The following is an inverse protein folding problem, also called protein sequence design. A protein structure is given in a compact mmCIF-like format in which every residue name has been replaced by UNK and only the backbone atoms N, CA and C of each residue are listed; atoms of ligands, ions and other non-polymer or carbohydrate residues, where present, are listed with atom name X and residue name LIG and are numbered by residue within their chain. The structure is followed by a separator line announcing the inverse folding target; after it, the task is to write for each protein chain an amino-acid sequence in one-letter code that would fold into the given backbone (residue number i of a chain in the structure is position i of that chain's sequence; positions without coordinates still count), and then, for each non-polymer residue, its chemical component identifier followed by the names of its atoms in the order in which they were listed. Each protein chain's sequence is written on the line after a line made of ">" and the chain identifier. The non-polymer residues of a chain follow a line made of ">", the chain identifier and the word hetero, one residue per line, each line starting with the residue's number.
data_IF_852884355546
#
_entry.id   IF_852884355546
#
_cell.length_a   1.000
_cell.length_b   1.000
_cell.length_c   1.000
_cell.angle_alpha   90.00
_cell.angle_beta   90.00
_cell.angle_gamma   90.00
#
_symmetry.space_group_name_H-M   'P 1'
#
loop_
_entity.id
_entity.type
_entity.pdbx_description
1 polymer ?
#
# COMPACT_ATOMS: atom_id res chain seq x y z
N UNK A 1 7.34 -0.69 -8.24
CA UNK A 1 8.43 -1.53 -7.76
C UNK A 1 6.99 -2.15 -6.49
N UNK A 2 6.76 -3.48 -6.45
CA UNK A 2 6.10 -4.61 -5.65
C UNK A 2 6.62 -5.58 -5.35
N UNK A 3 8.02 -5.87 -4.84
CA UNK A 3 9.18 -6.63 -4.12
C UNK A 3 9.06 -6.87 -2.90
N UNK A 4 8.77 -6.08 -2.38
CA UNK A 4 9.62 -5.94 -0.99
C UNK A 4 8.80 -7.04 -0.18
N UNK A 5 10.03 -7.88 1.10
CA UNK A 5 9.10 -8.43 1.85
C UNK A 5 8.50 -8.18 2.41
N UNK A 6 8.09 -7.20 3.20
CA UNK A 6 7.34 -6.52 4.56
C UNK A 6 7.38 -7.15 5.43
N UNK A 7 8.58 -7.41 6.21
CA UNK A 7 9.01 -8.46 7.00
C UNK A 7 7.90 -7.42 8.71
N UNK A 8 8.27 -6.46 8.71
CA UNK A 8 7.69 -5.44 9.94
C UNK A 8 5.81 -5.90 10.05
N UNK A 9 5.19 -6.27 8.66
CA UNK A 9 3.94 -6.52 8.48
C UNK A 9 3.39 -7.86 8.63
N UNK A 10 4.49 -9.49 8.71
CA UNK A 10 4.22 -10.18 9.26
C UNK A 10 3.36 -10.43 10.88
N UNK A 11 1.84 -11.16 10.94
CA UNK A 11 2.07 -12.00 9.88
C UNK A 11 0.73 -12.10 8.41
N UNK A 12 0.60 -10.90 8.70
CA UNK A 12 -0.08 -10.39 7.08
C UNK A 12 0.70 -11.02 6.07
N UNK A 13 1.78 -10.88 6.15
CA UNK A 13 2.74 -11.24 4.91
C UNK A 13 3.35 -12.14 4.68
N UNK A 14 3.05 -12.84 5.17
CA UNK A 14 3.33 -14.86 5.65
C UNK A 14 3.02 -15.85 4.12
N UNK A 15 2.27 -15.22 3.47
CA UNK A 15 1.74 -15.87 2.53
C UNK A 15 1.25 -15.01 1.07
N UNK A 16 1.99 -13.73 1.04
CA UNK A 16 1.65 -12.57 0.75
C UNK A 16 2.90 -11.37 0.48
N UNK A 17 3.09 -10.83 -0.86
CA UNK A 17 4.18 -9.73 -0.34
C UNK A 17 2.78 -8.67 0.00
N UNK A 18 3.67 -7.41 0.60
CA UNK A 18 3.56 -6.30 1.17
C UNK A 18 1.86 -5.54 0.24
N UNK A 19 2.40 -5.59 -1.07
CA UNK A 19 1.47 -4.91 -2.17
C UNK A 19 -0.04 -5.38 -2.12
N UNK A 20 0.24 -7.28 -1.85
CA UNK A 20 -1.05 -7.74 -2.40
C UNK A 20 -1.83 -8.04 -0.88
N UNK A 21 -1.40 -6.94 0.35
CA UNK A 21 -2.66 -7.45 1.43
C UNK A 21 -3.66 -6.62 1.37
N UNK A 22 -4.60 -6.99 1.55
CA UNK A 22 -6.04 -6.45 1.62
C UNK A 22 -5.80 -5.30 2.36
N UNK A 23 -6.88 -4.00 2.20
CA UNK A 23 -7.00 -2.66 2.39
C UNK A 23 -8.74 -2.19 2.36
N UNK A 24 -8.87 -1.41 3.67
CA UNK A 24 -10.26 -0.64 3.05
C UNK A 24 -11.23 -1.70 2.75
N UNK A 25 -11.12 -3.05 3.23
CA UNK A 25 -12.72 -4.03 3.01
C UNK A 25 -12.36 -4.38 1.78
N UNK A 26 -12.34 -4.13 0.41
CA UNK A 26 -12.17 -4.96 -1.14
C UNK A 26 -10.97 -4.82 -1.40
N UNK A 27 -10.29 -3.23 -1.18
CA UNK A 27 -9.10 -3.18 -2.22
C UNK A 27 -7.59 -4.54 -1.47
N UNK A 28 -6.85 -3.97 -2.50
CA UNK A 28 -5.01 -4.12 -1.76
C UNK A 28 -4.53 -2.85 -1.67
N UNK A 29 -3.17 -3.05 -1.04
CA UNK A 29 -2.03 -1.74 -0.95
C UNK A 29 -2.06 -1.46 -2.47
N UNK A 30 -1.54 -2.33 -3.52
CA UNK A 30 -1.28 -2.03 -4.41
C UNK A 30 -2.49 -0.98 -5.81
N UNK A 31 -3.97 -1.39 -4.90
CA UNK A 31 -4.70 -0.92 -6.01
C UNK A 31 -4.55 0.97 -5.94
N UNK A 32 -3.93 1.48 -4.78
CA UNK A 32 -3.45 2.87 -4.63
C UNK A 32 -2.76 3.49 -5.36
N UNK A 33 -1.83 2.86 -5.54
CA UNK A 33 -0.57 3.16 -6.68
C UNK A 33 -1.42 3.03 -7.90
N UNK A 34 -1.88 2.45 -8.57
CA UNK A 34 -1.94 1.75 -9.74
C UNK A 34 -3.56 2.77 -10.05
N UNK A 35 -4.08 3.10 -9.29
CA UNK A 35 -5.54 3.91 -9.39
C UNK A 35 -4.47 5.21 -9.76
N UNK A 36 -4.01 5.89 -8.50
CA UNK A 36 -3.23 7.03 -9.24
C UNK A 36 -2.66 7.20 -10.26
N UNK A 37 -2.15 6.16 -11.03
CA UNK A 37 -1.61 5.94 -12.14
C UNK A 37 -2.50 6.09 -13.14
N UNK A 38 -3.23 5.23 -13.36
CA UNK A 38 -4.41 5.85 -14.54
C UNK A 38 -5.22 6.67 -14.27
N UNK A 39 -5.79 6.99 -13.15
CA UNK A 39 -5.99 8.53 -13.26
C UNK A 39 -5.22 9.39 -13.65
N UNK A 40 -3.56 9.56 -12.95
CA UNK A 40 -3.45 10.63 -13.74
C UNK A 40 -3.15 10.55 -15.94
N UNK A 41 -3.95 9.63 -16.06
CA UNK A 41 -3.59 9.25 -17.31
C UNK A 41 -2.02 8.32 -17.90
N UNK A 42 -1.36 7.52 -16.87
CA UNK A 42 -0.26 6.94 -17.26
C UNK A 42 -1.02 5.66 -17.07
N UNK A 43 -0.92 4.94 -18.64
CA UNK A 43 -0.74 3.79 -19.00
C UNK A 43 0.12 2.61 -19.18
N UNK A 44 1.04 2.87 -19.53
CA UNK A 44 2.26 2.14 -19.90
C UNK A 44 2.71 1.82 -18.24
N UNK A 45 2.26 0.31 -17.85
CA UNK A 45 2.71 0.11 -16.88
C UNK A 45 3.27 -1.45 -16.70
N UNK A 46 4.69 -1.38 -16.34
CA UNK A 46 5.35 -2.05 -15.76
C UNK A 46 5.47 -2.51 -14.09
N UNK A 47 4.74 -4.10 -13.38
CA UNK A 47 5.17 -3.95 -12.42
C UNK A 47 5.55 -5.05 -11.45
N UNK A 48 7.17 -4.35 -11.24
CA UNK A 48 8.11 -5.27 -10.96
C UNK A 48 7.68 -6.34 -9.54
N UNK A 49 7.75 -7.65 -9.62
CA UNK A 49 7.99 -8.47 -8.33
C UNK A 49 8.63 -9.40 -8.34
N UNK A 50 9.24 -9.89 -7.00
CA UNK A 50 9.75 -10.97 -6.66
C UNK A 50 9.00 -12.00 -5.75
N UNK A 51 9.47 -11.26 -4.09
CA UNK A 51 8.79 -11.99 -3.48
C UNK A 51 7.43 -12.14 -3.29
N UNK A 52 6.95 -13.37 -2.76
CA UNK A 52 5.63 -14.22 -2.41
C UNK A 52 4.47 -13.46 -3.75
N UNK A 53 4.67 -13.52 -4.91
CA UNK A 53 4.21 -12.45 -6.09
C UNK A 53 2.38 -13.27 -6.27
N UNK A 54 2.86 -14.63 -5.96
CA UNK A 54 1.60 -15.12 -6.88
C UNK A 54 0.00 -14.63 -6.39
N UNK A 55 -0.21 -14.36 -5.32
CA UNK A 55 -1.31 -13.45 -5.11
C UNK A 55 -1.31 -12.06 -5.83
N UNK A 56 -0.46 -11.80 -5.80
CA UNK A 56 -0.30 -9.94 -6.20
C UNK A 56 -1.07 -10.29 -7.63
N UNK A 57 -0.15 -11.48 -8.27
CA UNK A 57 -0.44 -11.42 -9.91
C UNK A 57 -1.75 -11.72 -10.23
N UNK A 58 -2.21 -12.62 -9.35
CA UNK A 58 -3.93 -13.35 -9.38
C UNK A 58 -4.72 -12.04 -9.83
N UNK A 59 -4.46 -11.18 -8.46
CA UNK A 59 -5.24 -10.02 -8.18
C UNK A 59 -5.10 -8.91 -9.38
N UNK A 60 -4.22 -8.88 -10.05
CA UNK A 60 -3.32 -7.91 -11.26
C UNK A 60 -4.44 -7.94 -12.28
N UNK A 61 -3.92 -9.80 -12.57
CA UNK A 61 -4.67 -10.37 -13.73
C UNK A 61 -6.35 -9.95 -13.86
N UNK A 62 -6.71 -10.43 -12.59
CA UNK A 62 -8.54 -10.42 -12.38
C UNK A 62 -8.77 -9.05 -12.48
N UNK A 63 -8.10 -7.96 -12.03
CA UNK A 63 -8.59 -6.65 -12.06
C UNK A 63 -8.27 -5.74 -12.38
N UNK A 64 -7.38 -5.74 -13.34
CA UNK A 64 -6.52 -4.23 -13.74
C UNK A 64 -6.05 -4.56 -15.46
N UNK A 65 -5.95 -5.70 -15.38
CA UNK A 65 -5.50 -6.00 -16.96
C UNK A 65 -6.12 -5.73 -17.87
N UNK A 66 -7.54 -5.64 -18.07
CA UNK A 66 -8.51 -5.33 -19.02
C UNK A 66 -9.20 -4.06 -19.11
N UNK A 67 -8.65 -3.37 -17.39
CA UNK A 67 -9.18 -1.96 -17.37
C UNK A 67 -8.50 -0.69 -18.42
N UNK A 68 -6.86 -1.31 -18.92
CA UNK A 68 -6.19 -0.50 -19.62
C UNK A 68 -5.80 -1.49 -20.51
N UNK A 69 -6.08 -1.58 -21.98
CA UNK A 69 -6.12 -1.93 -22.88
C UNK A 69 -5.56 -1.44 -24.45
N UNK A 70 -5.06 -1.88 -24.97
CA UNK A 70 -3.86 -1.18 -25.77
C UNK A 70 -2.59 -1.21 -26.58
N UNK A 71 -2.27 -0.88 -27.62
CA UNK A 71 -0.61 -1.43 -28.07
C UNK A 71 0.04 -0.56 -27.26
N UNK A 72 0.29 0.67 -26.85
CA UNK A 72 0.59 1.65 -25.79
C UNK A 72 0.07 1.62 -24.44
N UNK A 73 -0.58 0.95 -23.93
CA UNK A 73 -1.98 1.22 -22.74
C UNK A 73 -2.25 -0.38 -22.35
N UNK A 74 -1.18 -0.12 -21.14
CA UNK A 74 -0.81 -1.59 -20.54
C UNK A 74 -0.81 -1.97 -19.09
N UNK A 75 -0.83 -2.92 -18.47
CA UNK A 75 -0.59 -3.63 -17.28
C UNK A 75 0.20 -4.82 -16.62
N UNK A 76 1.51 -4.72 -17.25
CA UNK A 76 2.47 -6.18 -17.29
C UNK A 76 2.94 -6.12 -16.15
N UNK A 77 2.42 -7.57 -15.12
CA UNK A 77 3.46 -7.73 -13.96
C UNK A 77 5.03 -8.42 -14.63
N UNK A 78 6.00 -8.13 -13.97
CA UNK A 78 7.67 -8.33 -14.45
C UNK A 78 8.11 -9.17 -13.42
N UNK A 79 7.99 -10.56 -13.44
CA UNK A 79 8.58 -11.40 -12.19
C UNK A 79 9.94 -11.17 -12.47
N UNK A 80 11.10 -11.30 -11.36
CA UNK A 80 12.09 -11.67 -11.68
C UNK A 80 12.52 -12.30 -12.17
N UNK A 81 13.56 -12.25 -13.10
CA UNK A 81 13.74 -13.22 -14.25
C UNK A 81 15.49 -13.99 -14.44
N UNK A 82 16.04 -13.48 -12.93
CA UNK A 82 17.67 -13.98 -13.11
C UNK A 82 18.61 -13.41 -14.46
N UNK A 83 18.08 -12.33 -15.20
CA UNK A 83 18.61 -11.78 -16.57
C UNK A 83 20.48 -11.33 -16.18
N UNK A 84 20.63 -11.73 -15.13
CA UNK A 84 22.31 -10.96 -14.73
C UNK A 84 22.94 -12.00 -14.27
N UNK A 85 22.51 -12.96 -14.20
CA UNK A 85 22.98 -14.58 -13.26
C UNK A 85 21.70 -14.77 -12.87
N UNK A 86 22.88 -15.63 -11.17
CA UNK A 86 21.30 -16.63 -10.58
C UNK A 86 20.69 -16.09 -9.38
N UNK A 87 21.35 -14.87 -9.13
CA UNK A 87 20.44 -13.59 -8.01
C UNK A 87 18.71 -12.79 -8.42
N UNK A 88 18.45 -12.65 -7.45
CA UNK A 88 17.07 -12.46 -7.34
C UNK A 88 17.15 -10.56 -7.25
N UNK A 89 16.74 -9.62 -7.65
CA UNK A 89 16.89 -8.45 -7.02
C UNK A 89 17.70 -7.66 -6.05
N UNK A 90 18.51 -7.46 -6.23
CA UNK A 90 19.38 -7.14 -5.01
C UNK A 90 19.19 -5.67 -4.02
N UNK A 91 18.41 -5.09 -4.92
CA UNK A 91 17.86 -3.80 -4.40
C UNK A 91 16.69 -2.92 -5.37
N UNK A 92 16.29 -1.97 -4.81
CA UNK A 92 15.22 -1.03 -5.84
C UNK A 92 15.53 -0.47 -7.42
N UNK A 93 16.96 -0.38 -7.60
CA UNK A 93 17.90 -0.02 -8.18
C UNK A 93 18.11 -1.05 -9.14
N UNK A 94 18.38 -2.31 -8.63
CA UNK A 94 18.59 -3.13 -9.47
C UNK A 94 17.58 -3.85 -10.08
N UNK A 95 16.56 -3.76 -9.36
CA UNK A 95 14.92 -4.44 -10.30
C UNK A 95 14.56 -3.72 -11.05
N UNK A 96 14.63 -2.31 -11.65
CA UNK A 96 15.16 -1.46 -12.72
C UNK A 96 16.23 -1.87 -13.66
N UNK A 97 16.94 -1.54 -13.51
CA UNK A 97 18.59 -1.85 -13.93
C UNK A 97 18.06 -2.97 -14.81
N UNK A 98 18.06 -4.25 -14.46
CA UNK A 98 17.76 -5.73 -14.79
C UNK A 98 16.59 -5.63 -15.67
N UNK A 99 15.83 -4.69 -15.81
CA UNK A 99 14.49 -4.55 -16.53
C UNK A 99 14.62 -3.03 -17.37
N UNK A 100 15.85 -2.95 -17.83
CA UNK A 100 16.24 -1.33 -18.97
C UNK A 100 15.95 -1.60 -20.31
N UNK A 101 15.71 -3.27 -20.44
CA UNK A 101 15.36 -3.16 -21.94
C UNK A 101 13.87 -3.11 -22.19
N UNK A 102 12.84 -2.82 -21.30
CA UNK A 102 11.39 -2.17 -21.08
C UNK A 102 11.29 -1.23 -21.41
N UNK A 103 12.48 -0.11 -20.98
CA UNK A 103 12.42 1.62 -21.07
C UNK A 103 13.04 1.51 -22.60
N UNK A 104 14.17 0.66 -23.09
CA UNK A 104 14.75 1.21 -24.37
C UNK A 104 13.77 0.67 -25.45
N UNK A 105 12.52 -0.63 -24.90
CA UNK A 105 11.44 -0.68 -26.17
C UNK A 105 10.76 -0.16 -26.28
N UNK A 106 10.30 0.90 -25.37
CA UNK A 106 9.11 1.83 -25.09
C UNK A 106 9.44 2.98 -25.95
N UNK A 107 10.82 3.12 -25.43
CA UNK A 107 11.30 4.48 -25.75
C UNK A 107 10.40 5.75 -25.42
N UNK A 108 9.99 5.87 -23.94
CA UNK A 108 9.36 6.83 -23.14
C UNK A 108 9.68 8.24 -22.88
N UNK A 109 9.27 9.43 -23.39
CA UNK A 109 10.12 10.83 -22.72
C UNK A 109 10.15 10.96 -20.95
N UNK A 110 9.35 10.19 -20.54
CA UNK A 110 9.43 10.57 -19.05
C UNK A 110 9.65 9.02 -18.30
N UNK A 111 10.18 8.28 -17.50
CA UNK A 111 9.98 7.43 -16.37
C UNK A 111 9.65 7.71 -15.31
N UNK A 112 8.27 7.21 -14.48
CA UNK A 112 8.08 7.35 -13.23
C UNK A 112 8.32 6.02 -12.72
N UNK A 113 8.84 5.83 -11.64
CA UNK A 113 9.29 5.07 -10.65
C UNK A 113 8.52 4.45 -8.56
N UNK A 114 7.93 3.96 -8.85
CA UNK A 114 6.97 4.23 -7.45
C UNK A 114 7.12 3.05 -6.52
N UNK A 115 6.44 2.91 -5.56
CA UNK A 115 7.02 1.98 -4.52
C UNK A 115 5.47 1.61 -5.08
N UNK A 116 4.80 0.49 -4.27
CA UNK A 116 3.81 -0.18 -4.69
C UNK A 116 2.81 -0.45 -3.12
N UNK A 117 3.54 0.31 -1.46
CA UNK A 117 3.85 -0.61 -0.43
C UNK A 117 2.88 1.01 0.60
N UNK A 118 2.65 2.12 -0.14
CA UNK A 118 2.18 2.73 0.47
C UNK A 118 0.74 3.46 0.22
N UNK A 119 -0.14 3.73 1.17
CA UNK A 119 -1.52 4.62 0.95
C UNK A 119 -1.82 5.36 0.78
N UNK A 120 -2.26 6.11 -0.47
CA UNK A 120 -2.45 7.93 -0.75
C UNK A 120 -3.18 8.20 -1.73
N UNK A 121 -3.81 9.33 -1.84
CA UNK A 121 -4.02 9.71 -3.24
C UNK A 121 -3.18 10.76 -3.92
N UNK A 122 -2.94 10.68 -5.32
CA UNK A 122 -2.26 11.69 -6.10
C UNK A 122 -2.50 11.36 -7.49
N UNK A 123 -2.35 12.72 -8.01
CA UNK A 123 -2.40 13.16 -9.19
C UNK A 123 -1.01 13.89 -9.59
N UNK A 124 -0.66 12.00 -10.19
CA UNK A 124 0.71 12.24 -10.58
C UNK A 124 0.99 13.14 -12.16
N UNK A 125 0.32 13.23 -12.85
CA UNK A 125 0.50 14.18 -14.08
C UNK A 125 1.12 15.68 -13.50
N UNK A 126 0.38 16.20 -12.42
CA UNK A 126 1.39 17.40 -11.98
C UNK A 126 2.75 17.57 -11.67
N UNK A 127 2.93 16.37 -10.88
CA UNK A 127 4.48 15.78 -10.53
C UNK A 127 5.16 15.29 -12.07
N UNK A 128 4.57 14.93 -13.34
CA UNK A 128 5.38 15.16 -14.54
C UNK A 128 5.51 16.51 -15.14
N UNK A 129 4.66 17.12 -14.61
CA UNK A 129 4.65 18.30 -15.59
C UNK A 129 5.30 19.13 -15.11
N UNK A 130 5.54 19.21 -13.70
CA UNK A 130 6.34 20.17 -13.01
C UNK A 130 7.89 19.81 -13.39
N UNK A 131 8.21 18.48 -13.49
CA UNK A 131 9.59 17.82 -13.76
C UNK A 131 10.11 18.41 -15.40
N UNK A 132 8.90 18.49 -16.08
CA UNK A 132 9.15 18.69 -17.36
C UNK A 132 9.31 20.22 -17.72
N UNK A 133 8.74 21.01 -16.69
CA UNK A 133 8.62 22.66 -16.75
C UNK A 133 9.93 23.07 -16.09
N UNK A 134 10.55 22.48 -15.20
CA UNK A 134 11.68 22.97 -14.70
C UNK A 134 13.25 22.33 -15.52
N UNK A 135 12.75 20.90 -16.65
CA UNK A 135 13.54 20.65 -17.41
C UNK A 135 14.56 19.61 -16.28
N UNK A 136 14.13 19.11 -15.57
CA UNK A 136 14.70 18.13 -14.12
C UNK A 136 15.36 16.72 -14.87
N UNK A 137 16.64 16.39 -14.22
CA UNK A 137 16.72 15.16 -14.65
C UNK A 137 15.87 13.93 -13.51
N UNK A 138 15.88 14.04 -12.56
CA UNK A 138 15.22 13.70 -11.63
C UNK A 138 14.42 14.84 -10.43
N UNK A 139 13.23 13.81 -10.09
CA UNK A 139 12.39 14.79 -9.77
C UNK A 139 11.43 13.57 -8.36
N UNK A 140 11.67 14.37 -7.01
CA UNK A 140 11.21 13.39 -6.21
C UNK A 140 9.75 13.64 -5.20
N UNK A 141 9.11 12.79 -5.02
CA UNK A 141 8.21 13.71 -4.16
C UNK A 141 8.09 13.42 -2.80
N UNK A 142 7.98 15.11 -2.22
CA UNK A 142 8.49 14.64 -1.21
C UNK A 142 7.06 14.81 0.18
N UNK A 143 7.53 15.13 1.28
CA UNK A 143 6.01 15.97 2.31
C UNK A 143 6.81 16.04 3.31
N UNK A 144 6.33 17.13 3.87
CA UNK A 144 6.85 17.74 5.25
C UNK A 144 6.45 16.77 6.23
N UNK A 145 7.67 16.53 7.34
CA UNK A 145 7.06 15.29 8.76
C UNK A 145 7.52 16.17 9.57
N UNK A 146 7.71 16.09 10.92
CA UNK A 146 7.81 16.52 12.13
C UNK A 146 9.31 15.48 12.22
N UNK A 147 10.16 15.97 12.30
CA UNK A 147 11.91 16.16 12.15
C UNK A 147 11.94 15.00 12.99
N UNK A 148 11.66 14.68 14.31
CA UNK A 148 11.71 13.58 15.32
C UNK A 148 11.46 12.48 14.59
N UNK A 149 10.67 12.40 13.30
CA UNK A 149 9.83 11.02 12.58
C UNK A 149 10.60 10.64 11.39
N UNK A 150 11.64 11.17 10.72
CA UNK A 150 12.12 12.08 9.64
C UNK A 150 13.10 10.75 9.45
N UNK A 151 14.16 10.35 10.18
CA UNK A 151 14.71 9.23 10.56
C UNK A 151 14.68 7.58 10.00
N UNK A 152 13.14 7.48 9.52
CA UNK A 152 12.67 6.67 9.20
C UNK A 152 12.58 6.81 7.13
N UNK A 153 12.83 7.63 7.31
CA UNK A 153 12.31 8.16 5.74
C UNK A 153 14.02 8.28 5.02
N UNK A 154 13.65 8.90 3.39
CA UNK A 154 15.30 9.04 2.93
C UNK A 154 14.14 11.09 3.09
N UNK A 155 15.26 11.23 3.12
CA UNK A 155 15.27 12.86 3.61
C UNK A 155 16.14 13.81 2.78
N UNK A 156 15.89 14.84 2.48
CA UNK A 156 16.49 15.86 1.01
C UNK A 156 16.75 16.75 1.69
N UNK A 157 17.23 17.38 1.15
CA UNK A 157 18.19 19.26 1.89
C UNK A 157 17.67 19.46 0.47
N UNK A 158 16.87 20.62 0.40
CA UNK A 158 16.58 21.82 -0.95
C UNK A 158 16.99 23.52 -0.38
N UNK A 159 17.11 24.36 -1.45
CA UNK A 159 16.98 25.14 -1.75
C UNK A 159 16.03 26.45 -1.53
N UNK A 160 15.84 27.16 -2.02
CA UNK A 160 14.35 28.10 -1.98
C UNK A 160 14.01 27.25 -3.24
N UNK A 161 14.09 27.45 -4.09
CA UNK A 161 13.79 26.93 -5.89
C UNK A 161 13.01 25.23 -5.33
N UNK A 162 13.31 24.84 -4.59
CA UNK A 162 13.29 23.14 -4.45
C UNK A 162 14.48 22.40 -5.29
N UNK A 163 15.45 22.43 -5.46
CA UNK A 163 16.76 22.06 -5.86
C UNK A 163 16.67 21.12 -4.79
N UNK A 164 17.15 19.81 -5.07
CA UNK A 164 17.77 18.69 -4.58
C UNK A 164 19.12 19.45 -4.40
N UNK A 165 19.46 19.92 -2.80
CA UNK A 165 21.30 19.72 -2.51
C UNK A 165 21.60 18.32 -2.04
N UNK A 166 21.24 17.88 -1.70
CA UNK A 166 21.73 16.72 -0.75
C UNK A 166 20.21 15.64 -0.77
N UNK A 167 20.70 14.28 -0.84
CA UNK A 167 19.33 12.98 -0.51
C UNK A 167 20.22 12.33 0.37
N UNK A 168 19.96 12.29 1.94
CA UNK A 168 20.13 11.18 2.51
C UNK A 168 19.25 10.40 3.03
N UNK A 169 19.53 9.04 3.33
CA UNK A 169 18.43 7.77 3.45
C UNK A 169 18.34 7.43 4.76
N UNK A 170 17.61 7.35 5.31
CA UNK A 170 17.24 7.58 7.11
C UNK A 170 18.44 8.40 7.95
N UNK A 171 18.81 9.29 7.26
CA UNK A 171 19.41 9.73 8.54
C UNK A 171 18.89 9.42 10.13
N UNK A 172 19.91 9.90 10.79
CA UNK A 172 20.30 9.73 11.98
C UNK A 172 19.71 11.34 12.74
N UNK A 173 20.25 12.32 12.39
CA UNK A 173 19.98 13.55 12.07
C UNK A 173 19.21 14.30 11.21
N UNK A 174 18.18 14.24 11.27
CA UNK A 174 17.84 14.96 9.43
C UNK A 174 17.69 16.13 9.97
N UNK A 175 18.39 16.50 8.62
CA UNK A 175 17.81 18.28 8.27
C UNK A 175 16.84 18.74 8.46
N UNK A 176 16.34 20.20 9.55
CA UNK A 176 15.22 20.70 9.21
C UNK A 176 15.05 21.71 7.97
N UNK A 177 13.54 22.08 7.65
CA UNK A 177 13.60 22.82 6.66
C UNK A 177 13.94 24.44 7.10
N UNK A 178 14.39 25.39 5.82
CA UNK A 178 14.84 26.56 6.42
C UNK A 178 13.94 27.75 7.27
N UNK A 179 12.64 27.46 6.37
CA UNK A 179 11.66 27.86 6.99
C UNK A 179 10.78 27.47 8.15
N UNK A 180 11.24 25.97 8.47
CA UNK A 180 10.48 25.51 9.56
C UNK A 180 11.30 24.23 9.99
N UNK A 181 12.30 24.62 11.09
CA UNK A 181 13.43 23.87 11.64
C UNK A 181 12.85 22.35 12.05
N UNK A 182 11.66 22.68 12.91
CA UNK A 182 10.53 21.52 13.51
C UNK A 182 10.65 20.24 12.27
N UNK A 183 10.62 20.57 10.87
CA UNK A 183 9.91 19.76 9.89
C UNK A 183 11.00 19.44 8.89
N UNK A 184 11.05 18.26 8.91
CA UNK A 184 12.23 17.85 7.57
C UNK A 184 11.63 16.87 6.40
N UNK A 185 11.91 17.61 5.17
CA UNK A 185 11.57 16.93 3.72
C UNK A 185 11.86 15.61 3.19
N UNK A 186 10.84 14.64 3.82
CA UNK A 186 10.82 13.44 3.99
C UNK A 186 10.13 12.89 1.91
N UNK A 187 10.73 11.92 1.71
CA UNK A 187 10.55 11.25 0.27
C UNK A 187 10.00 10.08 0.38
N UNK A 188 9.00 10.11 -0.23
CA UNK A 188 7.55 9.67 -0.23
C UNK A 188 8.07 8.35 -1.23
N UNK A 189 9.56 7.60 -1.94
CA UNK A 189 10.10 6.68 -2.53
C UNK A 189 9.15 6.85 -3.81
N UNK A 190 8.79 7.75 -4.59
CA UNK A 190 7.99 8.35 -5.50
C UNK A 190 9.09 8.97 -6.46
N UNK A 191 9.01 8.83 -7.68
CA UNK A 191 10.19 9.46 -8.54
C UNK A 191 9.67 9.59 -10.13
N UNK A 192 10.13 10.88 -10.66
CA UNK A 192 10.02 11.03 -12.14
C UNK A 192 11.73 11.44 -12.96
N UNK A 193 11.52 10.83 -13.50
CA UNK A 193 13.07 10.70 -14.28
C UNK A 193 13.40 10.99 -15.80
N UNK A 194 14.06 11.72 -16.49
CA UNK A 194 14.44 11.66 -17.58
C UNK A 194 14.98 10.59 -17.83
N UNK A 195 14.59 9.64 -19.28
CA UNK A 195 15.35 7.98 -19.34
C UNK A 195 16.58 8.35 -19.49
N UNK A 196 17.36 9.05 -20.22
CA UNK A 196 18.99 9.06 -19.97
C UNK A 196 19.84 9.18 -19.05
N UNK A 197 19.78 10.17 -18.59
CA UNK A 197 20.20 9.95 -17.21
C UNK A 197 20.04 9.21 -15.88
N UNK A 198 18.72 8.60 -15.96
CA UNK A 198 18.41 7.39 -14.97
C UNK A 198 19.10 6.14 -15.56
N UNK A 199 19.09 5.67 -16.94
CA UNK A 199 20.46 4.50 -17.45
C UNK A 199 21.03 4.49 -17.20
N UNK A 200 22.12 5.75 -16.94
CA UNK A 200 23.40 6.57 -17.34
C UNK A 200 23.88 5.65 -15.56
N UNK A 201 23.15 6.31 -14.55
CA UNK A 201 23.07 6.14 -13.11
C UNK A 201 23.02 4.30 -12.95
N UNK A 202 21.72 4.06 -13.65
CA UNK A 202 21.43 2.56 -13.11
C UNK A 202 22.36 1.63 -13.41
N UNK A 203 23.11 2.02 -14.83
CA UNK A 203 24.32 1.48 -15.21
C UNK A 203 26.25 1.65 -14.19
N UNK A 204 25.84 2.43 -13.80
CA UNK A 204 26.98 2.79 -13.09
C UNK A 204 26.79 2.32 -11.74
N UNK A 205 25.69 2.18 -11.16
CA UNK A 205 25.52 1.77 -9.80
C UNK A 205 25.30 0.03 -9.70
N UNK A 206 25.09 -0.43 -10.75
CA UNK A 206 25.19 -1.75 -11.52
C UNK A 206 26.60 -2.14 -11.10
N UNK A 207 27.07 -1.25 -11.78
CA UNK A 207 29.07 -1.89 -11.49
C UNK A 207 29.78 -1.39 -10.38
N UNK A 208 29.14 -1.04 -9.47
CA UNK A 208 29.93 -0.39 -7.75
C UNK A 208 29.36 -2.00 -6.60
N UNK A 209 30.85 -2.38 -6.66
CA UNK A 209 30.52 -3.62 -5.87
C UNK A 209 30.24 -3.32 -4.21
N UNK A 210 30.11 -1.63 -4.04
CA UNK A 210 30.07 -1.53 -2.77
C UNK A 210 28.56 -1.03 -2.52
N UNK A 211 28.13 -1.07 -3.58
CA UNK A 211 26.54 -0.20 -3.34
C UNK A 211 25.38 -1.40 -2.99
N UNK A 212 24.33 -0.69 -2.57
CA UNK A 212 23.07 -1.60 -1.75
C UNK A 212 22.11 -1.62 -2.95
N UNK A 213 22.40 -1.21 -4.02
CA UNK A 213 21.64 -1.30 -5.40
C UNK A 213 20.38 -0.35 -5.05
N UNK A 214 20.41 0.57 -3.85
CA UNK A 214 19.07 1.17 -3.63
C UNK A 214 18.72 2.60 -4.05
N UNK A 215 17.33 3.22 -4.73
CA UNK A 215 16.85 4.14 -5.29
C UNK A 215 17.79 4.97 -4.07
N UNK A 216 17.44 5.64 -2.93
CA UNK A 216 17.67 6.56 -2.27
C UNK A 216 19.13 6.39 -1.60
N UNK A 217 19.63 5.08 -1.30
CA UNK A 217 20.83 5.15 -0.85
C UNK A 217 21.95 5.31 -1.74
N UNK A 218 22.15 4.90 -3.35
CA UNK A 218 22.89 4.75 -4.09
C UNK A 218 22.84 5.80 -5.50
N UNK A 219 21.44 5.61 -5.81
CA UNK A 219 21.29 6.01 -7.30
C UNK A 219 20.90 7.74 -7.32
N UNK A 220 19.86 8.38 -6.38
CA UNK A 220 19.55 9.39 -6.23
C UNK A 220 20.57 10.67 -5.39
N UNK A 221 21.67 9.99 -4.79
CA UNK A 221 22.85 10.68 -4.53
C UNK A 221 23.37 11.08 -5.42
N UNK A 222 23.45 10.06 -6.87
CA UNK A 222 24.40 10.47 -7.48
C UNK A 222 23.64 11.77 -8.92
N UNK A 223 22.65 11.36 -8.59
CA UNK A 223 21.56 12.29 -10.37
C UNK A 223 21.91 13.35 -9.38
N UNK A 224 21.32 14.16 -7.75
CA UNK A 224 21.67 15.02 -7.41
C UNK A 224 22.72 15.74 -7.45
N UNK A 225 24.10 15.26 -7.35
CA UNK A 225 25.19 16.22 -7.88
C UNK A 225 24.92 16.42 -9.02
N UNK A 226 23.91 16.58 -9.68
CA UNK A 226 24.04 16.80 -10.86
C UNK A 226 23.64 18.01 -11.25
N UNK A 227 22.83 18.92 -10.22
CA UNK A 227 22.46 19.82 -10.11
C UNK A 227 21.18 19.84 -10.61
N UNK A 228 20.74 18.86 -11.27
CA UNK A 228 19.18 19.44 -11.85
C UNK A 228 18.42 17.89 -11.00
N UNK A 229 18.37 18.10 -9.77
CA UNK A 229 17.67 17.15 -9.18
C UNK A 229 16.36 18.11 -8.40
N UNK A 230 15.25 17.95 -8.48
CA UNK A 230 14.13 18.82 -7.68
C UNK A 230 13.29 18.08 -6.79
N UNK A 231 12.73 18.39 -5.66
CA UNK A 231 11.91 18.28 -4.62
C UNK A 231 10.37 18.48 -5.04
N UNK A 232 9.29 17.95 -5.14
CA UNK A 232 8.01 18.23 -5.80
C UNK A 232 7.07 18.26 -4.45
N UNK A 233 6.86 19.32 -3.75
CA UNK A 233 5.73 19.13 -2.49
C UNK A 233 4.72 18.68 -2.85
N UNK A 234 4.22 17.40 -1.85
CA UNK A 234 3.05 16.51 -2.10
C UNK A 234 1.98 17.14 -1.74
N UNK A 235 2.15 18.60 -0.55
CA UNK A 235 1.45 19.26 0.24
C UNK A 235 0.48 19.90 -1.29
N UNK A 236 1.35 20.56 -2.25
CA UNK A 236 0.55 21.18 -3.51
C UNK A 236 -0.11 20.42 -4.79
N UNK A 237 -0.22 19.36 -4.23
CA UNK A 237 -1.11 18.04 -4.91
C UNK A 237 -2.21 18.55 -4.97
N UNK A 238 -2.97 18.10 -6.38
CA UNK A 238 -4.51 18.78 -6.27
C UNK A 238 -5.29 17.66 -6.97
N UNK A 239 -6.19 17.12 -6.10
CA UNK A 239 -6.93 15.91 -6.60
C UNK A 239 -8.41 16.00 -7.37
N UNK A 240 -8.70 16.07 -8.24
CA UNK A 240 -10.45 16.14 -8.97
C UNK A 240 -11.51 15.74 -7.26
N UNK A 241 -11.87 16.29 -7.18
CA UNK A 241 -13.39 15.91 -5.88
C UNK A 241 -13.09 16.30 -4.99
N UNK A 242 -11.51 16.56 -4.03
CA UNK A 242 -11.12 16.86 -3.05
C UNK A 242 -11.49 17.94 -2.55
N UNK A 243 -12.30 18.52 -1.08
CA UNK A 243 -11.85 19.54 -0.62
C UNK A 243 -11.75 19.90 0.68
N UNK A 244 -11.12 18.72 1.40
CA UNK A 244 -10.50 18.47 2.51
C UNK A 244 -9.17 19.02 2.58
N UNK A 245 -8.48 19.50 3.58
CA UNK A 245 -7.38 20.02 3.53
C UNK A 245 -6.36 18.93 3.92
N UNK A 246 -7.09 17.99 4.88
CA UNK A 246 -6.38 16.54 5.45
C UNK A 246 -6.37 15.87 4.32
N UNK A 247 -7.02 15.75 3.51
CA UNK A 247 -7.26 14.81 1.87
C UNK A 247 -5.83 15.01 1.07
N UNK A 248 -6.11 16.46 1.05
CA UNK A 248 -4.75 16.91 0.17
C UNK A 248 -3.33 16.39 0.44
N UNK A 249 -2.51 15.93 1.81
CA UNK A 249 -1.40 15.53 1.78
C UNK A 249 -1.49 13.95 2.52
N UNK A 250 -2.43 13.38 2.31
CA UNK A 250 -2.72 12.15 3.34
C UNK A 250 -1.76 11.30 2.58
N UNK A 251 -0.73 10.36 3.39
CA UNK A 251 -0.07 9.91 2.74
C UNK A 251 0.63 8.80 3.57
N UNK A 252 0.61 7.27 3.49
CA UNK A 252 0.90 6.69 5.24
C UNK A 252 1.73 5.26 4.55
N UNK A 253 2.29 5.30 5.14
CA UNK A 253 3.33 3.92 5.24
C UNK A 253 2.60 2.59 6.03
N UNK A 254 1.56 1.86 5.60
CA UNK A 254 1.48 0.98 6.24
C UNK A 254 2.35 -0.29 7.15
N UNK A 255 3.82 -0.15 7.17
CA UNK A 255 4.96 -1.00 7.03
C UNK A 255 4.52 -1.75 8.12
N UNK A 256 3.98 -1.24 9.29
CA UNK A 256 3.69 -1.88 10.84
C UNK A 256 2.34 -2.32 11.10
N UNK A 257 2.08 -3.58 11.85
CA UNK A 257 0.62 -3.78 12.64
C UNK A 257 0.44 -2.81 12.63
N UNK A 258 0.40 -1.52 13.53
CA UNK A 258 -0.21 -0.39 14.37
C UNK A 258 -0.50 0.56 12.94
N UNK A 259 0.18 0.82 12.28
CA UNK A 259 0.07 1.67 11.07
C UNK A 259 -1.02 1.04 10.32
N UNK A 260 -0.79 -0.04 9.76
CA UNK A 260 -1.83 -0.93 8.62
C UNK A 260 -3.35 -0.81 9.83
N UNK A 261 -3.14 -1.05 10.82
CA UNK A 261 -4.32 -1.40 11.56
C UNK A 261 -5.48 0.31 11.67
N UNK A 262 -4.37 1.50 11.82
CA UNK A 262 -4.93 2.46 12.69
C UNK A 262 -5.57 3.81 10.90
N UNK A 263 -4.90 2.69 10.18
CA UNK A 263 -5.03 3.52 8.71
C UNK A 263 -6.04 2.65 8.05
N UNK A 264 -6.57 1.82 8.41
CA UNK A 264 -7.85 0.49 7.99
C UNK A 264 -8.37 1.22 8.44
N UNK A 265 -8.60 1.54 10.08
CA UNK A 265 -9.91 2.14 10.78
C UNK A 265 -10.46 3.39 10.97
N UNK A 266 -9.17 4.23 10.64
CA UNK A 266 -9.53 6.04 9.73
C UNK A 266 -10.37 5.93 8.93
N UNK A 267 -10.47 4.45 8.03
CA UNK A 267 -11.95 4.93 6.55
C UNK A 267 -12.96 4.56 7.30
N UNK A 268 -13.00 4.09 8.26
CA UNK A 268 -14.76 3.89 9.05
C UNK A 268 -15.20 5.30 9.88
N UNK A 269 -14.78 6.45 10.14
CA UNK A 269 -15.04 7.88 10.74
C UNK A 269 -15.54 8.38 9.49
N UNK A 270 -16.24 9.40 10.10
CA UNK A 270 -17.35 10.14 9.83
C UNK A 270 -16.62 11.33 8.70
N UNK A 271 -15.41 11.56 8.90
CA UNK A 271 -14.74 12.64 7.88
C UNK A 271 -13.10 11.96 8.24
N UNK A 272 -13.19 10.74 7.29
CA UNK A 272 -11.58 10.11 7.24
C UNK A 272 -10.58 10.95 6.82
N UNK A 273 -9.36 10.85 7.07
CA UNK A 273 -8.45 11.50 6.66
C UNK A 273 -8.12 10.95 4.77
N UNK A 274 -8.46 9.72 4.88
CA UNK A 274 -8.74 9.24 3.25
C UNK A 274 -10.01 8.77 2.90
N UNK A 275 -10.56 9.81 1.92
CA UNK A 275 -11.94 9.73 1.51
C UNK A 275 -11.90 8.60 0.18
N UNK A 276 -12.77 7.48 0.48
CA UNK A 276 -12.55 6.47 -0.68
C UNK A 276 -13.92 6.62 -1.51
N UNK A 277 -14.83 7.68 -1.04
CA UNK A 277 -15.78 7.92 -2.03
C UNK A 277 -15.49 9.09 -3.28
N UNK A 278 -14.37 9.77 -3.08
CA UNK A 278 -14.41 10.24 -4.24
C UNK A 278 -14.69 9.92 -6.06
N UNK A 279 -15.79 9.81 -6.29
CA UNK A 279 -15.80 9.67 -7.32
C UNK A 279 -15.20 10.02 -8.57
N UNK A 280 -14.74 11.46 -8.35
CA UNK A 280 -13.80 12.16 -9.14
C UNK A 280 -12.40 11.32 -9.77
N UNK A 281 -11.98 10.59 -8.69
CA UNK A 281 -11.10 10.33 -8.35
C UNK A 281 -10.93 8.90 -7.94
N UNK A 282 -11.53 8.00 -8.55
CA UNK A 282 -11.98 6.63 -7.33
C UNK A 282 -10.84 5.60 -7.51
N UNK A 283 -10.66 5.16 -6.23
CA UNK A 283 -9.65 3.74 -6.03
C UNK A 283 -10.27 2.76 -6.67
N UNK A 284 -9.66 2.18 -7.64
CA UNK A 284 -10.39 1.02 -8.45
C UNK A 284 -9.47 -0.19 -7.92
N UNK A 285 -10.25 -1.35 -8.03
CA UNK A 285 -9.85 -2.92 -7.95
C UNK A 285 -10.36 -3.56 -8.70
N UNK A 286 -10.01 -4.98 -7.99
CA UNK A 286 -10.80 -6.48 -9.14
C UNK A 286 -12.14 -6.03 -8.74
N UNK A 287 -13.30 -6.39 -9.85
CA UNK A 287 -14.17 -7.07 -9.66
C UNK A 287 -14.81 -8.45 -9.50
N UNK A 288 -15.03 -8.70 -8.49
CA UNK A 288 -15.15 -10.18 -7.75
C UNK A 288 -16.94 -10.46 -7.56
N UNK A 289 -17.61 -9.69 -8.40
CA UNK A 289 -19.10 -10.19 -8.97
C UNK A 289 -20.35 -10.56 -7.43
N UNK A 290 -19.41 -10.29 -6.15
CA UNK A 290 -19.58 -10.40 -4.72
C UNK A 290 -21.45 -9.96 -4.84
N UNK A 291 -22.27 -10.54 -3.86
CA UNK A 291 -23.62 -10.19 -3.52
C UNK A 291 -23.80 -8.68 -2.59
N UNK A 292 -24.86 -8.27 -2.63
CA UNK A 292 -25.05 -7.36 -1.49
C UNK A 292 -24.69 -7.78 -0.59
N UNK A 293 -24.53 -6.65 0.63
CA UNK A 293 -24.16 -7.46 2.08
C UNK A 293 -25.29 -7.34 2.89
N UNK A 294 -25.94 -8.62 3.64
CA UNK A 294 -26.45 -9.32 4.11
C UNK A 294 -26.94 -8.62 5.62
N UNK A 295 -27.69 -8.24 6.25
CA UNK A 295 -28.09 -8.17 7.28
C UNK A 295 -29.65 -8.82 7.72
N UNK A 296 -29.31 -9.85 8.20
CA UNK A 296 -31.03 -11.02 8.87
C UNK A 296 -31.46 -10.37 9.75
N UNK A 297 -32.63 -10.27 10.42
CA UNK A 297 -33.68 -10.22 11.28
C UNK A 297 -34.99 -10.99 11.24
N UNK A 298 -34.77 -11.52 12.32
CA UNK A 298 -36.15 -12.35 12.76
C UNK A 298 -37.12 -12.23 13.70
N UNK A 299 -38.11 -12.96 13.98
CA UNK A 299 -39.12 -12.46 14.96
C UNK A 299 -38.78 -13.35 15.86
N UNK A 300 -37.76 -13.90 16.51
CA UNK A 300 -36.58 -14.47 17.23
C UNK A 300 -36.03 -13.49 17.99
N UNK A 301 -36.14 -12.44 17.69
CA UNK A 301 -35.32 -11.34 17.68
C UNK A 301 -33.53 -11.33 17.30
N UNK A 302 -33.13 -12.35 16.61
CA UNK A 302 -31.84 -12.44 15.91
C UNK A 302 -31.52 -11.08 15.01
N UNK A 303 -30.81 -9.94 15.08
CA UNK A 303 -30.41 -9.34 14.63
C UNK A 303 -28.82 -9.14 14.28
N UNK A 304 -28.70 -9.05 12.68
CA UNK A 304 -27.88 -8.61 12.24
C UNK A 304 -27.54 -7.11 12.09
N UNK A 305 -26.31 -6.40 12.80
CA UNK A 305 -26.45 -5.29 12.98
C UNK A 305 -24.67 -4.73 12.91
N UNK A 306 -24.52 -3.54 11.96
CA UNK A 306 -22.87 -2.68 12.03
C UNK A 306 -23.60 -1.21 12.28
N UNK A 307 -22.42 -1.03 13.22
CA UNK A 307 -22.68 0.54 13.37
C UNK A 307 -20.82 1.45 13.79
N UNK A 308 -20.91 2.49 12.75
CA UNK A 308 -19.49 3.29 12.10
C UNK A 308 -18.37 2.04 11.71
N UNK A 309 -19.01 1.44 10.98
CA UNK A 309 -18.77 0.12 10.42
C UNK A 309 -18.23 0.42 8.67
N UNK A 310 -17.34 -0.53 8.19
CA UNK A 310 -17.22 -0.89 6.82
C UNK A 310 -17.65 -2.18 6.73
N UNK A 311 -18.47 -2.51 5.99
CA UNK A 311 -18.99 -3.71 5.66
C UNK A 311 -19.52 -4.20 4.03
N UNK A 312 -18.39 -4.93 3.69
CA UNK A 312 -17.69 -5.26 2.30
C UNK A 312 -19.04 -6.22 2.00
N UNK A 313 -18.87 -6.31 0.19
CA UNK A 313 -19.68 -7.14 -0.68
C UNK A 313 -19.90 -8.46 -0.22
N UNK A 314 -20.71 -8.94 -0.01
CA UNK A 314 -21.01 -10.71 -0.08
C UNK A 314 -20.91 -10.62 1.18
N UNK A 315 -20.91 -9.91 2.94
CA UNK A 315 -21.02 -10.39 4.13
C UNK A 315 -22.87 -10.67 4.26
N UNK A 316 -22.77 -11.54 5.08
CA UNK A 316 -23.78 -12.11 5.92
C UNK A 316 -23.51 -11.32 7.77
N UNK A 317 -24.38 -10.78 8.02
CA UNK A 317 -24.32 -10.31 9.39
C UNK A 317 -25.58 -11.30 10.08
N UNK A 318 -25.90 -12.84 10.54
CA UNK A 318 -27.16 -13.20 10.75
C UNK A 318 -26.97 -13.38 12.19
N UNK A 319 -27.14 -12.24 12.79
CA UNK A 319 -27.49 -12.01 14.10
C UNK A 319 -26.53 -11.55 15.11
N UNK A 320 -25.30 -11.73 14.32
CA UNK A 320 -23.90 -10.67 15.12
C UNK A 320 -23.92 -9.57 15.11
N UNK A 321 -23.08 -8.69 15.53
CA UNK A 321 -23.32 -6.85 16.11
C UNK A 321 -21.30 -6.68 15.65
N UNK A 322 -21.47 -5.75 14.62
CA UNK A 322 -20.29 -5.01 14.34
C UNK A 322 -20.09 -3.38 15.05
N UNK A 323 -18.95 -3.18 15.61
CA UNK A 323 -19.19 -2.37 15.64
C UNK A 323 -17.54 -1.61 15.55
N UNK A 324 -17.12 0.01 14.79
CA UNK A 324 -15.70 0.56 14.50
C UNK A 324 -14.81 -0.36 14.04
N UNK A 325 -15.70 -0.99 12.83
CA UNK A 325 -14.75 -2.62 12.17
C UNK A 325 -14.81 -2.36 10.68
N UNK A 326 -13.71 -2.93 10.43
CA UNK A 326 -13.90 -3.19 8.38
C UNK A 326 -13.97 -4.25 8.44
N UNK A 327 -15.19 -5.03 7.88
CA UNK A 327 -15.13 -6.10 7.53
C UNK A 327 -14.76 -6.61 5.72
N UNK A 328 -13.70 -7.17 5.24
CA UNK A 328 -13.33 -7.66 3.96
C UNK A 328 -15.00 -8.22 3.93
N UNK A 329 -14.58 -9.03 2.24
CA UNK A 329 -16.04 -9.72 1.13
C UNK A 329 -15.74 -10.71 1.66
N UNK A 330 -17.77 -11.12 1.94
CA UNK A 330 -17.96 -12.48 2.05
C UNK A 330 -17.57 -13.16 3.38
N UNK A 331 -17.72 -12.07 4.27
CA UNK A 331 -17.27 -12.25 6.14
C UNK A 331 -18.85 -12.48 6.50
N UNK A 332 -18.53 -13.93 7.48
CA UNK A 332 -19.83 -14.30 7.73
C UNK A 332 -19.80 -14.31 9.27
N UNK A 333 -20.80 -13.64 9.84
CA UNK A 333 -20.96 -13.02 10.79
C UNK A 333 -22.09 -14.16 12.10
N UNK A 334 -22.11 -15.34 13.16
CA UNK A 334 -23.32 -16.00 13.46
C UNK A 334 -24.10 -15.48 14.35
N UNK A 335 -25.18 -15.85 15.06
CA UNK A 335 -25.94 -15.52 16.05
C UNK A 335 -24.86 -14.98 17.11
N UNK A 336 -24.99 -13.92 17.70
CA UNK A 336 -24.63 -13.68 18.94
C UNK A 336 -22.85 -13.19 19.11
N UNK A 337 -22.63 -13.74 18.25
CA UNK A 337 -21.22 -12.44 17.50
C UNK A 337 -20.70 -11.14 17.79
N UNK A 338 -19.96 -10.98 18.24
CA UNK A 338 -19.41 -9.39 18.51
C UNK A 338 -18.13 -9.32 17.94
N UNK A 339 -18.00 -8.38 17.07
CA UNK A 339 -16.82 -7.63 16.50
C UNK A 339 -16.42 -6.34 16.86
N UNK A 340 -15.28 -5.86 17.68
CA UNK A 340 -15.27 -4.17 18.28
C UNK A 340 -13.82 -4.25 17.14
N UNK A 341 -13.61 -2.80 17.04
CA UNK A 341 -12.38 -2.08 16.57
C UNK A 341 -11.60 -2.85 15.79
N UNK A 342 -12.40 -4.02 15.05
CA UNK A 342 -11.30 -5.14 14.41
C UNK A 342 -10.98 -4.94 12.48
N UNK A 343 -10.48 -5.60 11.99
CA UNK A 343 -10.36 -5.62 11.10
C UNK A 343 -10.70 -6.88 10.81
N UNK A 344 -11.69 -7.22 10.38
CA UNK A 344 -11.94 -9.09 9.60
C UNK A 344 -11.42 -9.29 7.86
N UNK A 345 -10.54 -9.55 7.52
CA UNK A 345 -10.51 -10.04 6.38
C UNK A 345 -11.00 -10.98 5.38
N UNK A 346 -11.11 -10.89 4.38
CA UNK A 346 -12.06 -11.68 3.15
C UNK A 346 -12.46 -13.18 3.61
N UNK A 347 -13.76 -13.85 3.07
CA UNK A 347 -14.06 -14.78 3.77
C UNK A 347 -14.02 -15.56 4.88
N UNK A 348 -13.88 -14.75 5.92
CA UNK A 348 -13.52 -15.33 7.16
C UNK A 348 -15.14 -15.48 7.95
N UNK A 349 -15.29 -16.62 9.30
CA UNK A 349 -16.24 -17.23 9.35
C UNK A 349 -16.41 -16.97 11.08
N UNK A 350 -17.26 -15.91 11.71
CA UNK A 350 -17.31 -16.10 13.03
C UNK A 350 -18.70 -16.63 13.85
N UNK A 351 -18.21 -17.49 14.71
CA UNK A 351 -18.90 -18.68 15.34
C UNK A 351 -19.97 -17.92 15.78
N UNK A 352 -21.20 -18.49 16.27
CA UNK A 352 -22.17 -17.76 17.30
C UNK A 352 -21.33 -17.46 18.76
N UNK A 353 -21.88 -16.56 19.08
CA UNK A 353 -21.55 -16.12 20.19
C UNK A 353 -20.16 -15.76 20.66
N UNK A 354 -19.42 -16.00 19.70
CA UNK A 354 -17.52 -15.43 19.17
C UNK A 354 -17.77 -13.88 19.64
N UNK A 355 -16.62 -13.52 20.57
CA UNK A 355 -16.17 -11.78 20.46
C UNK A 355 -14.92 -11.66 20.35
N UNK A 356 -14.55 -10.80 19.50
CA UNK A 356 -13.42 -10.26 18.74
C UNK A 356 -13.03 -8.64 18.90
N UNK A 357 -11.93 -8.37 19.97
CA UNK A 357 -11.81 -6.88 20.23
C UNK A 357 -10.57 -6.47 19.94
N UNK A 358 -10.33 -5.33 19.06
CA UNK A 358 -8.69 -4.94 19.08
C UNK A 358 -8.04 -5.67 17.82
N UNK A 359 -8.82 -6.75 16.87
CA UNK A 359 -8.07 -7.89 16.28
C UNK A 359 -8.03 -7.36 14.79
N UNK A 360 -7.11 -8.25 14.05
CA UNK A 360 -7.24 -8.63 13.07
C UNK A 360 -7.14 -9.96 12.37
N UNK A 361 -8.18 -10.54 12.08
CA UNK A 361 -8.27 -11.96 11.71
C UNK A 361 -8.18 -11.94 10.02
N UNK A 362 -7.44 -12.67 9.47
CA UNK A 362 -6.88 -12.54 8.51
C UNK A 362 -7.73 -13.93 7.22
N UNK A 363 -7.54 -13.72 6.22
CA UNK A 363 -8.24 -14.18 5.37
C UNK A 363 -8.75 -16.36 5.53
N UNK A 364 -9.53 -16.43 5.19
CA UNK A 364 -10.45 -17.71 5.45
C UNK A 364 -10.53 -18.17 6.75
N UNK A 365 -9.94 -17.59 8.23
CA UNK A 365 -10.22 -17.99 9.30
C UNK A 365 -11.45 -18.58 9.50
N UNK A 366 -11.71 -19.47 10.07
CA UNK A 366 -12.91 -20.46 10.87
C UNK A 366 -12.67 -20.00 12.45
N UNK A 367 -13.33 -18.82 13.06
CA UNK A 367 -13.53 -18.24 14.53
C UNK A 367 -14.44 -19.47 15.22
N UNK A 368 -14.19 -19.96 15.97
CA UNK A 368 -15.10 -21.14 16.91
C UNK A 368 -15.96 -20.55 17.48
N UNK A 369 -16.77 -21.15 17.73
CA UNK A 369 -18.11 -20.74 18.67
C UNK A 369 -17.97 -20.24 20.12
N UNK A 370 -18.35 -19.21 20.42
CA UNK A 370 -17.73 -18.68 22.21
C UNK A 370 -16.26 -18.00 22.24
N UNK A 371 -15.20 -18.22 20.88
CA UNK A 371 -13.92 -17.84 21.18
C UNK A 371 -13.78 -16.44 21.01
N UNK A 372 -13.08 -16.21 22.44
CA UNK A 372 -12.66 -14.94 22.70
C UNK A 372 -11.35 -14.07 22.13
N UNK A 373 -11.02 -13.10 21.63
CA UNK A 373 -10.27 -12.68 20.77
C UNK A 373 -9.56 -11.52 21.74
N UNK A 374 -8.61 -10.79 21.84
CA UNK A 374 -8.21 -9.54 21.90
C UNK A 374 -8.65 -9.34 23.27
N UNK A 375 -8.96 -10.15 24.13
CA UNK A 375 -9.86 -10.07 25.96
C UNK A 375 -8.53 -10.30 26.55
N UNK A 376 -7.98 -11.04 26.60
CA UNK A 376 -7.46 -11.77 27.45
C UNK A 376 -5.98 -11.91 26.48
N UNK A 377 -4.72 -10.77 26.02
CA UNK A 377 -3.67 -11.07 25.87
C UNK A 377 -2.45 -11.62 26.06
N UNK A 378 -2.46 -12.00 27.24
CA UNK A 378 -1.62 -13.12 27.89
C UNK A 378 -2.20 -14.68 26.84
N UNK A 379 -3.18 -15.27 26.74
CA UNK A 379 -4.05 -16.14 26.20
C UNK A 379 -4.04 -16.25 24.90
N UNK A 380 -4.01 -14.75 24.42
CA UNK A 380 -3.89 -14.64 22.91
C UNK A 380 -2.23 -14.75 22.43
N UNK A 381 -1.50 -14.52 23.10
CA UNK A 381 0.16 -14.34 22.69
C UNK A 381 0.42 -15.86 22.68
N UNK A 382 -0.17 -16.88 23.47
CA UNK A 382 0.03 -18.31 22.99
C UNK A 382 -0.13 -18.80 21.84
N UNK A 383 -1.68 -18.45 21.33
CA UNK A 383 -2.41 -18.98 19.97
C UNK A 383 -1.59 -17.82 19.12
N UNK A 384 -1.79 -16.59 19.27
CA UNK A 384 -1.46 -15.39 17.88
C UNK A 384 -0.50 -14.87 18.36
N UNK A 385 -0.20 -14.15 17.01
CA UNK A 385 1.05 -12.60 17.17
C UNK A 385 0.18 -11.18 18.24
N UNK A 386 0.89 -11.25 18.65
CA UNK A 386 0.71 -9.46 19.66
C UNK A 386 1.14 -8.62 19.23
N UNK A 387 1.12 -7.69 18.86
CA UNK A 387 1.86 -6.40 18.77
C UNK A 387 1.89 -5.54 19.53
N UNK A 388 2.93 -4.86 19.82
CA UNK A 388 3.58 -3.85 20.74
C UNK A 388 2.26 -3.07 21.25
N UNK A 389 1.50 -2.65 20.45
CA UNK A 389 0.25 -1.94 20.66
C UNK A 389 -1.19 -2.64 21.16
N UNK A 390 -1.06 -4.12 21.56
CA UNK A 390 -1.53 -5.32 21.95
C UNK A 390 -2.74 -5.34 21.11
N UNK A 391 -2.03 -5.04 19.58
CA UNK A 391 -3.50 -5.90 18.10
C UNK A 391 -2.90 -6.74 18.35
N UNK A 392 -4.39 -8.24 18.13
CA UNK A 392 -4.24 -9.42 18.00
C UNK A 392 -3.99 -9.59 16.78
N UNK A 393 -3.35 -10.58 16.08
CA UNK A 393 -3.08 -10.67 14.74
C UNK A 393 -3.13 -12.11 14.49
N UNK A 394 -4.27 -12.76 14.22
CA UNK A 394 -4.80 -14.46 13.88
C UNK A 394 -4.08 -14.65 11.95
N UNK A 395 -2.70 -15.06 11.54
CA UNK A 395 -2.94 -15.51 10.87
C UNK A 395 -3.63 -15.75 9.45
N UNK A 396 -3.20 -16.08 8.26
CA UNK A 396 -4.45 -16.77 7.34
C UNK A 396 -4.02 -17.94 7.73
N UNK A 397 -5.21 -18.76 7.42
CA UNK A 397 -5.52 -20.17 8.30
C UNK A 397 -5.12 -21.04 6.64
N UNK A 398 -3.80 -22.52 7.44
CA UNK A 398 -3.80 -22.66 6.28
C UNK A 398 -4.38 -23.74 5.10
N UNK A 399 -3.93 -23.53 3.89
CA UNK A 399 -5.03 -24.28 2.74
C UNK A 399 -4.91 -25.27 3.47
N UNK A 400 -5.84 -26.23 4.17
CA UNK A 400 -5.95 -27.67 4.18
C UNK A 400 -7.35 -27.98 3.29
N UNK A 401 -6.98 -29.36 3.29
CA UNK A 401 -8.61 -29.99 2.29
C UNK A 401 -10.03 -29.75 3.00
N UNK A 402 -10.01 -29.77 4.11
CA UNK A 402 -11.31 -28.91 5.13
C UNK A 402 -11.30 -27.62 4.81
N UNK A 403 -10.66 -26.99 5.04
CA UNK A 403 -10.68 -24.80 4.79
C UNK A 403 -11.13 -24.98 3.06
N UNK A 404 -10.87 -26.04 2.15
CA UNK A 404 -11.51 -26.16 0.81
C UNK A 404 -12.79 -26.53 0.30
N UNK A 405 -13.00 -27.28 1.29
CA UNK A 405 -14.68 -27.90 1.26
C UNK A 405 -15.41 -26.98 2.23
N UNK A 406 -14.92 -25.67 2.91
CA UNK A 406 -15.96 -24.61 3.31
C UNK A 406 -16.23 -23.35 2.48
N UNK A 407 -15.10 -23.73 1.37
CA UNK A 407 -15.27 -22.47 0.14
C UNK A 407 -16.16 -22.45 -0.96
N UNK A 408 -17.13 -24.05 -0.73
CA UNK A 408 -18.26 -24.17 -1.46
C UNK A 408 -19.82 -24.05 -0.55
#
# INVERSE_FOLDING_TARGET
>A
MAGGRGERLDPLTRHRSKPAVPFGGRYRIIDFVLSNLVNSGIRSIYVLTQYKAQSLLQHIQHGWMNRVSGRDNFIHVVPAQMQLGTGWYRGTADAVYQNMNLVHQFDPDVVVVFGADHIYKMNIRQMVDYHLELGAKATVACLPVPRAQASTLGVVAVDERNQIKEFMEKPAEPPGLPAQPDLALGSMGNYVFEPRPLMEALRADAGDPNSSHDFGADVLPTLTRSGVAYAYDFTQNRIPGSFLKEELAYWRDVGSIEAYYEASLDLKNVQPQLNLYNWKWPIMTANFNDPPAKFVFDETGRRGEAVQSIVSPGCILAGGFVKDSVLGRNVFLDAGSEVHDSIILDSAYIGPGARIRRAIIDKNNHVEAGATIGYDLEADRQRYHVSEGGIVVVPKAEDTPETRERDL
#
